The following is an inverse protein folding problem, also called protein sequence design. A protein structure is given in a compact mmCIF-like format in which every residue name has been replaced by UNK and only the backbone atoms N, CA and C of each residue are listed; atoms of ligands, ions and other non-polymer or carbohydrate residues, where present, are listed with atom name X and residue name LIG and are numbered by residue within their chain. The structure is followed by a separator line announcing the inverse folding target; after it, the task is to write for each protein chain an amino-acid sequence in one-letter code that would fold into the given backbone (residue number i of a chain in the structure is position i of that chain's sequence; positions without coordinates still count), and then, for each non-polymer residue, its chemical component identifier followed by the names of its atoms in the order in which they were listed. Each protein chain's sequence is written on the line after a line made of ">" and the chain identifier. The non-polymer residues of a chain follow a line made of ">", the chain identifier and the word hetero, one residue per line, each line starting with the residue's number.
data_IF_467394332902
#
_entry.id   IF_467394332902
#
_cell.length_a   1.000
_cell.length_b   1.000
_cell.length_c   1.000
_cell.angle_alpha   90.00
_cell.angle_beta   90.00
_cell.angle_gamma   90.00
#
_symmetry.space_group_name_H-M   'P 1'
#
loop_
_entity.id
_entity.type
_entity.pdbx_description
1 polymer ?
#
# COMPACT_ATOMS: atom_id res chain seq x y z
N UNK A 1 3.25 11.84 27.23
CA UNK A 1 2.16 12.76 25.89
C UNK A 1 3.33 13.85 25.52
N UNK A 2 3.90 13.81 24.47
CA UNK A 2 4.40 15.60 23.81
C UNK A 2 3.58 16.53 23.97
N UNK A 3 3.22 17.62 24.80
CA UNK A 3 2.20 18.61 25.05
C UNK A 3 1.63 19.08 23.55
N UNK A 4 0.82 18.97 22.87
CA UNK A 4 0.09 19.04 21.72
C UNK A 4 0.19 18.04 20.75
N UNK A 5 0.75 17.05 21.24
CA UNK A 5 0.36 15.73 20.48
C UNK A 5 -0.72 15.08 20.08
N UNK A 6 -1.17 14.71 19.22
CA UNK A 6 -2.54 13.83 18.91
C UNK A 6 -2.30 12.16 18.86
N UNK A 7 -0.82 11.69 18.53
CA UNK A 7 -0.66 10.03 18.50
C UNK A 7 -0.93 9.93 19.82
N UNK A 8 -1.34 8.48 20.25
CA UNK A 8 -1.36 7.78 21.22
C UNK A 8 -1.39 6.12 20.62
N UNK A 9 -0.77 5.58 21.66
CA UNK A 9 -1.32 4.07 21.39
C UNK A 9 -2.17 3.37 20.61
N UNK A 10 -3.15 4.00 20.86
CA UNK A 10 -4.59 3.80 20.65
C UNK A 10 -4.96 3.46 19.11
N UNK A 11 -3.92 4.50 18.50
CA UNK A 11 -3.77 5.18 17.00
C UNK A 11 -3.13 5.35 16.23
N UNK A 12 -1.62 4.36 16.20
CA UNK A 12 -0.55 3.96 16.04
C UNK A 12 -0.60 2.30 15.26
N UNK A 13 0.41 2.31 14.72
CA UNK A 13 0.53 0.77 14.94
C UNK A 13 0.70 -0.13 15.89
N UNK A 14 0.39 -1.26 15.77
CA UNK A 14 0.98 -1.59 17.17
C UNK A 14 2.58 -2.40 16.65
N UNK A 15 3.14 -2.93 17.55
CA UNK A 15 4.32 -3.58 17.06
C UNK A 15 3.98 -5.50 17.24
N UNK A 16 4.17 -5.76 16.09
CA UNK A 16 3.68 -7.29 16.15
C UNK A 16 4.66 -8.23 15.00
N UNK A 17 4.69 -8.97 15.51
CA UNK A 17 6.19 -10.24 15.09
C UNK A 17 5.10 -11.18 14.32
N UNK A 18 5.32 -11.65 13.00
CA UNK A 18 4.40 -12.46 12.28
C UNK A 18 5.40 -12.72 11.02
N UNK A 19 5.46 -13.53 10.14
CA UNK A 19 5.93 -14.11 9.06
C UNK A 19 5.15 -14.75 7.79
N UNK A 20 5.13 -14.30 7.08
CA UNK A 20 4.34 -14.55 5.67
C UNK A 20 5.61 -15.42 4.63
N UNK A 21 5.12 -16.54 3.81
CA UNK A 21 5.58 -17.14 2.56
C UNK A 21 4.47 -17.04 1.63
N UNK A 22 5.09 -16.66 0.54
CA UNK A 22 4.46 -16.20 -0.71
C UNK A 22 5.08 -16.98 -2.09
N UNK A 23 4.41 -17.79 -2.82
CA UNK A 23 4.92 -18.71 -3.81
C UNK A 23 4.68 -17.82 -5.54
N UNK A 24 5.60 -17.49 -5.92
CA UNK A 24 5.02 -17.09 -7.37
C UNK A 24 5.62 -17.37 -8.54
N UNK A 25 5.13 -17.83 -9.38
CA UNK A 25 5.22 -18.72 -10.73
C UNK A 25 4.64 -17.68 -12.04
N UNK A 26 5.50 -18.39 -13.01
CA UNK A 26 4.52 -18.22 -14.27
C UNK A 26 3.38 -18.59 -14.40
N UNK A 27 1.90 -17.96 -15.01
CA UNK A 27 1.10 -18.25 -15.17
C UNK A 27 0.65 -19.63 -16.09
N UNK A 28 1.32 -19.93 -16.85
CA UNK A 28 0.68 -21.07 -17.65
C UNK A 28 1.49 -22.65 -16.71
N UNK A 29 2.78 -22.29 -16.40
CA UNK A 29 2.99 -23.25 -15.31
C UNK A 29 2.51 -23.62 -14.32
N UNK A 30 1.81 -22.33 -13.83
CA UNK A 30 0.96 -22.46 -12.36
C UNK A 30 -0.18 -23.85 -12.86
N UNK A 31 -0.89 -23.40 -13.74
CA UNK A 31 -1.64 -24.59 -14.57
C UNK A 31 -1.28 -25.82 -14.64
N UNK A 32 -0.31 -25.86 -15.28
CA UNK A 32 0.22 -26.90 -15.92
C UNK A 32 0.43 -28.06 -14.76
N UNK A 33 1.16 -27.27 -12.90
CA UNK A 33 1.24 -27.43 -11.82
C UNK A 33 -0.55 -28.09 -10.98
N UNK A 34 -1.49 -27.46 -11.94
CA UNK A 34 -2.47 -28.12 -11.37
C UNK A 34 -3.18 -26.71 -10.41
N UNK A 35 -2.57 -25.46 -10.26
CA UNK A 35 -3.23 -24.70 -9.48
C UNK A 35 -3.91 -23.30 -10.19
N UNK A 36 -5.23 -24.04 -10.34
CA UNK A 36 -6.34 -23.04 -10.89
C UNK A 36 -6.93 -21.90 -10.04
N UNK A 37 -6.28 -21.20 -9.11
CA UNK A 37 -6.79 -20.41 -8.22
C UNK A 37 -5.58 -20.08 -7.98
N UNK A 38 -5.35 -18.02 -7.48
CA UNK A 38 -4.76 -17.53 -7.27
C UNK A 38 -4.70 -16.06 -7.76
N UNK A 39 -3.59 -15.20 -7.49
CA UNK A 39 -3.19 -13.78 -7.34
C UNK A 39 -2.84 -13.61 -8.56
N UNK A 40 -2.76 -12.32 -9.37
CA UNK A 40 -1.96 -12.39 -10.48
C UNK A 40 -1.57 -11.08 -10.15
N UNK A 41 -0.12 -11.04 -9.96
CA UNK A 41 0.67 -9.58 -9.96
C UNK A 41 0.76 -8.59 -11.01
N UNK A 42 0.06 -7.65 -11.09
CA UNK A 42 -0.56 -7.13 -12.73
C UNK A 42 0.72 -6.12 -12.62
N UNK A 43 1.22 -5.39 -11.17
CA UNK A 43 2.31 -4.20 -11.65
C UNK A 43 2.90 -3.73 -10.21
N UNK A 44 3.86 -3.58 -9.87
CA UNK A 44 4.23 -2.62 -8.52
C UNK A 44 5.00 -1.38 -8.98
N UNK A 45 5.25 -0.49 -8.20
CA UNK A 45 5.49 0.67 -8.28
C UNK A 45 6.61 1.25 -6.96
N UNK A 46 7.99 1.74 -6.86
CA UNK A 46 8.60 2.35 -5.62
C UNK A 46 8.68 3.73 -6.43
N UNK A 47 8.26 4.97 -5.30
CA UNK A 47 8.47 6.22 -5.25
C UNK A 47 8.89 6.98 -3.81
N UNK A 48 10.03 8.10 -4.06
CA UNK A 48 10.31 8.78 -2.99
C UNK A 48 9.29 9.83 -2.62
N UNK A 49 9.46 10.09 -1.30
CA UNK A 49 8.79 11.26 -0.79
C UNK A 49 9.55 11.78 0.36
N UNK A 50 9.18 13.03 1.05
CA UNK A 50 9.99 13.59 1.81
C UNK A 50 9.99 12.82 3.32
N UNK A 51 11.42 12.46 3.41
CA UNK A 51 11.46 12.02 4.94
C UNK A 51 10.63 12.41 6.06
N UNK A 52 10.48 13.90 5.61
CA UNK A 52 9.30 14.46 7.18
C UNK A 52 8.16 13.90 7.26
N UNK A 53 7.46 13.62 6.21
CA UNK A 53 6.28 13.05 5.60
C UNK A 53 6.26 11.81 5.03
N UNK A 54 7.12 10.55 5.93
CA UNK A 54 6.95 8.81 5.09
C UNK A 54 5.27 8.54 4.34
N UNK A 55 4.39 8.95 5.88
CA UNK A 55 2.95 8.49 5.89
C UNK A 55 2.33 9.16 4.37
N UNK A 56 2.65 9.95 3.37
CA UNK A 56 2.28 10.36 2.35
C UNK A 56 2.34 9.61 1.11
N UNK A 57 3.30 8.33 0.89
CA UNK A 57 4.07 7.23 -0.01
C UNK A 57 3.04 6.96 -0.73
N UNK A 58 1.75 6.54 -0.09
CA UNK A 58 0.68 5.50 -1.05
C UNK A 58 -0.43 6.44 -2.13
N UNK A 59 -0.11 8.23 -1.98
CA UNK A 59 -0.86 8.72 -2.72
C UNK A 59 0.18 8.85 -4.17
N UNK A 60 1.18 9.49 -4.18
CA UNK A 60 2.16 9.46 -5.21
C UNK A 60 2.32 7.97 -5.88
N UNK A 61 2.33 7.05 -5.14
CA UNK A 61 2.31 5.30 -5.38
C UNK A 61 1.48 5.15 -6.25
N UNK A 62 -0.15 5.21 -5.98
CA UNK A 62 -1.07 4.81 -6.35
C UNK A 62 -1.47 5.39 -7.27
N UNK A 63 -1.07 7.00 -7.52
CA UNK A 63 -1.38 7.98 -9.13
C UNK A 63 -0.26 7.11 -10.02
N UNK A 64 0.69 7.07 -9.66
CA UNK A 64 1.49 6.39 -10.57
C UNK A 64 1.16 5.33 -11.25
N UNK A 65 0.79 4.38 -10.71
CA UNK A 65 0.38 2.99 -10.81
C UNK A 65 -0.71 2.96 -11.49
N UNK A 66 -1.45 3.69 -11.22
CA UNK A 66 -2.69 4.06 -12.13
C UNK A 66 -2.69 4.75 -13.45
N UNK A 67 -1.91 5.74 -13.78
CA UNK A 67 -1.22 6.51 -14.64
C UNK A 67 -0.64 5.47 -15.55
N UNK A 68 0.20 5.25 -15.43
CA UNK A 68 0.70 3.80 -15.77
C UNK A 68 0.01 2.61 -16.57
N UNK A 69 -0.69 2.39 -16.02
CA UNK A 69 -1.82 1.44 -16.31
C UNK A 69 -2.81 1.59 -17.19
N UNK A 70 -3.10 2.86 -17.36
CA UNK A 70 -4.48 3.82 -17.88
C UNK A 70 -5.88 3.27 -17.10
N UNK A 71 -5.62 2.94 -15.89
CA UNK A 71 -6.42 2.78 -15.13
C UNK A 71 -7.40 3.76 -14.04
N UNK A 72 -8.17 4.00 -13.68
CA UNK A 72 -8.88 4.72 -13.07
C UNK A 72 -8.99 4.11 -11.61
N UNK A 73 -9.61 5.05 -10.71
CA UNK A 73 -9.58 4.43 -9.23
C UNK A 73 -10.82 3.74 -8.78
N UNK A 74 -12.18 3.88 -9.83
CA UNK A 74 -13.25 3.39 -9.58
C UNK A 74 -13.51 2.36 -10.38
N UNK A 75 -12.24 1.23 -10.65
CA UNK A 75 -11.95 0.04 -10.84
C UNK A 75 -11.26 -0.76 -10.16
N UNK A 76 -11.15 -0.43 -9.10
CA UNK A 76 -10.58 -1.17 -7.52
C UNK A 76 -11.68 -1.07 -6.74
N UNK A 77 -11.79 -2.81 -6.63
CA UNK A 77 -12.71 -3.39 -5.73
C UNK A 77 -12.37 -3.45 -4.59
N UNK A 78 -11.27 -3.28 -3.92
CA UNK A 78 -10.75 -3.13 -2.90
C UNK A 78 -9.12 -2.22 -3.06
N UNK A 79 -8.96 -1.47 -1.92
CA UNK A 79 -7.24 -0.83 -1.07
C UNK A 79 -7.49 -0.94 -0.17
N UNK A 80 -5.88 -1.97 -0.42
CA UNK A 80 -5.31 -2.14 1.15
C UNK A 80 -4.00 -1.02 1.18
N UNK A 81 -4.08 -0.40 2.26
CA UNK A 81 -3.11 0.60 2.96
C UNK A 81 -2.84 0.21 4.36
N UNK A 82 -1.22 0.33 4.24
CA UNK A 82 -0.61 -0.05 5.94
C UNK A 82 -0.88 0.92 6.17
N UNK A 83 -1.22 1.20 7.70
CA UNK A 83 -1.50 2.52 8.72
C UNK A 83 -0.72 2.25 9.76
N UNK A 84 0.28 3.38 9.47
CA UNK A 84 1.86 3.35 10.65
C UNK A 84 1.15 4.63 11.72
N UNK A 85 0.52 5.67 11.75
CA UNK A 85 0.22 6.36 12.41
C UNK A 85 -0.84 7.67 12.19
N UNK A 86 -2.11 8.09 12.89
CA UNK A 86 -3.43 9.06 12.17
C UNK A 86 -2.47 10.43 12.65
N UNK A 87 -1.58 10.75 12.14
CA UNK A 87 -0.85 12.10 12.49
C UNK A 87 -1.00 12.99 11.01
N UNK A 88 -2.04 13.51 10.58
CA UNK A 88 -2.19 14.40 9.40
C UNK A 88 -1.76 14.12 7.98
N UNK A 89 -2.91 13.40 7.72
CA UNK A 89 -3.23 13.32 6.30
C UNK A 89 -3.34 14.74 6.07
N UNK A 90 -2.58 15.29 5.11
CA UNK A 90 -2.91 16.57 4.67
C UNK A 90 -3.59 16.27 3.53
N UNK A 91 -4.57 16.88 3.39
CA UNK A 91 -5.47 17.08 1.98
C UNK A 91 -5.42 17.03 0.97
N UNK A 92 -5.00 16.02 -0.32
CA UNK A 92 -4.85 16.03 -1.55
C UNK A 92 -4.50 17.34 -2.32
N UNK A 93 -5.63 18.36 -2.03
CA UNK A 93 -5.37 19.89 -2.16
C UNK A 93 -3.79 20.83 -1.75
N UNK A 94 -3.56 20.06 -1.17
CA UNK A 94 -2.09 20.71 0.06
C UNK A 94 -0.68 20.05 -0.35
N UNK A 95 -1.00 19.29 -1.69
CA UNK A 95 0.22 18.85 -2.02
C UNK A 95 0.68 19.30 -3.58
#
# INVERSE_FOLDING_TARGET
>A
MIKGGTVTAANSCMKNDGAVLLLIWEKDMAYELGFEHGLLFKDGVTVGVDSNFPGIGPVPAISNLLKRNQLTIEILKSLKLTKRSVHRWLPANKL
#
